data_IF_030252179583
#
_entry.id   IF_030252179583
#
_cell.length_a   1.000
_cell.length_b   1.000
_cell.length_c   1.000
_cell.angle_alpha   90.00
_cell.angle_beta   90.00
_cell.angle_gamma   90.00
#
_symmetry.space_group_name_H-M   'P 1'
#
loop_
_entity.id
_entity.type
_entity.pdbx_description
1 polymer ?
#
# COMPACT_ATOMS: atom_id res chain seq x y z
N UNK A 1 -31.02 22.65 -6.63
CA UNK A 1 -29.57 22.86 -6.03
C UNK A 1 -28.52 23.24 -6.99
N UNK A 2 -27.97 24.47 -6.29
CA UNK A 2 -27.25 25.29 -7.62
C UNK A 2 -26.16 24.59 -8.10
N UNK A 3 -25.37 24.74 -9.16
CA UNK A 3 -24.66 23.54 -9.41
C UNK A 3 -23.19 24.28 -8.33
N UNK A 4 -23.07 25.59 -7.89
CA UNK A 4 -22.01 26.09 -7.21
C UNK A 4 -21.80 25.60 -6.11
N UNK A 5 -22.95 25.31 -5.44
CA UNK A 5 -23.11 24.55 -4.09
C UNK A 5 -23.15 22.82 -4.25
N UNK A 6 -23.38 22.37 -5.31
CA UNK A 6 -22.82 20.88 -5.44
C UNK A 6 -20.99 21.01 -5.43
N UNK A 7 -20.47 22.02 -6.11
CA UNK A 7 -19.15 21.68 -6.65
C UNK A 7 -18.71 22.00 -4.96
N UNK A 8 -18.46 22.98 -4.17
CA UNK A 8 -18.32 23.61 -2.95
C UNK A 8 -18.52 22.10 -2.32
N UNK A 9 -19.71 21.45 -2.31
CA UNK A 9 -19.94 20.00 -1.76
C UNK A 9 -19.00 19.42 -1.43
N UNK A 10 -18.36 18.96 -2.94
CA UNK A 10 -18.19 17.66 -3.48
C UNK A 10 -16.37 18.31 -3.60
N UNK A 11 -15.67 19.13 -2.69
CA UNK A 11 -14.48 20.03 -3.86
C UNK A 11 -13.79 18.81 -3.69
N UNK A 12 -13.37 17.80 -2.81
CA UNK A 12 -11.70 17.20 -2.28
C UNK A 12 -12.10 15.69 -3.43
N UNK A 13 -13.39 15.33 -3.25
CA UNK A 13 -13.72 14.16 -4.48
C UNK A 13 -13.41 14.86 -5.78
N UNK A 14 -13.71 15.83 -6.23
CA UNK A 14 -13.58 16.37 -7.24
C UNK A 14 -12.11 16.66 -7.88
N UNK A 15 -11.74 17.17 -6.59
CA UNK A 15 -9.75 17.15 -6.84
C UNK A 15 -9.28 15.99 -6.94
N UNK A 16 -9.87 14.80 -5.83
CA UNK A 16 -8.63 14.22 -6.74
C UNK A 16 -8.89 13.49 -8.03
N UNK A 17 -9.80 13.38 -7.88
CA UNK A 17 -10.30 12.73 -9.33
C UNK A 17 -9.81 12.72 -10.61
N UNK A 18 -9.92 14.25 -10.56
CA UNK A 18 -9.37 15.08 -11.63
C UNK A 18 -7.73 15.05 -11.76
N UNK A 19 -6.97 15.17 -10.45
CA UNK A 19 -5.54 15.01 -10.16
C UNK A 19 -5.24 13.58 -10.48
N UNK A 20 -6.25 12.52 -10.49
CA UNK A 20 -5.42 11.44 -10.99
C UNK A 20 -5.62 10.90 -12.76
N UNK A 21 -6.26 12.05 -12.82
CA UNK A 21 -7.29 11.90 -14.35
C UNK A 21 -6.28 13.06 -15.24
N UNK A 22 -5.71 13.98 -14.75
CA UNK A 22 -4.70 14.54 -15.18
C UNK A 22 -3.58 14.13 -15.27
N UNK A 23 -2.75 13.59 -14.19
CA UNK A 23 -1.37 12.71 -14.04
C UNK A 23 -1.36 11.61 -14.83
N UNK A 24 -3.16 10.76 -14.99
CA UNK A 24 -2.79 10.03 -16.17
C UNK A 24 -2.25 10.30 -17.37
N UNK A 25 -3.15 11.33 -17.90
CA UNK A 25 -3.30 12.09 -19.08
C UNK A 25 -2.02 12.35 -19.58
N UNK A 26 -1.50 13.43 -18.50
CA UNK A 26 0.01 13.96 -18.55
C UNK A 26 1.28 12.92 -18.54
N UNK A 27 1.34 11.62 -18.11
CA UNK A 27 2.25 10.61 -18.26
C UNK A 27 1.64 10.02 -18.87
N UNK A 28 0.64 9.62 -20.11
CA UNK A 28 0.86 8.80 -21.14
C UNK A 28 1.10 9.99 -22.18
N UNK A 29 0.80 11.56 -22.25
CA UNK A 29 1.41 12.09 -23.20
C UNK A 29 2.79 12.17 -23.15
N UNK A 30 3.54 12.21 -22.28
CA UNK A 30 4.85 12.11 -21.89
C UNK A 30 5.32 11.33 -22.51
N UNK A 31 4.42 9.65 -22.10
CA UNK A 31 5.42 8.59 -23.12
C UNK A 31 5.05 8.29 -24.24
N UNK A 32 4.04 9.07 -24.81
CA UNK A 32 3.51 8.82 -26.65
C UNK A 32 4.41 10.12 -27.13
N UNK A 33 4.67 11.02 -26.69
CA UNK A 33 5.17 12.72 -27.41
C UNK A 33 6.71 12.20 -27.58
N UNK A 34 7.85 11.42 -27.23
CA UNK A 34 8.87 11.38 -27.16
C UNK A 34 9.46 10.04 -27.28
N UNK A 35 10.13 10.18 -28.85
CA UNK A 35 11.48 8.85 -29.28
C UNK A 35 12.61 9.10 -28.94
N UNK A 36 12.81 10.04 -28.11
CA UNK A 36 14.29 10.18 -27.88
C UNK A 36 14.29 10.08 -25.30
N UNK A 37 14.15 9.12 -25.14
CA UNK A 37 14.58 8.81 -23.55
C UNK A 37 14.33 10.22 -22.98
N UNK A 38 13.44 10.28 -22.50
CA UNK A 38 13.43 11.58 -21.04
C UNK A 38 14.81 11.23 -20.03
N UNK A 39 15.74 12.64 -20.69
CA UNK A 39 16.77 12.27 -19.23
C UNK A 39 16.38 12.20 -17.62
N UNK A 40 16.83 10.67 -17.46
CA UNK A 40 16.90 10.54 -16.34
C UNK A 40 16.48 11.42 -14.87
N UNK A 41 16.92 12.80 -15.38
CA UNK A 41 16.75 14.36 -14.28
C UNK A 41 15.01 14.73 -14.56
N UNK A 42 14.66 13.87 -15.22
CA UNK A 42 13.30 14.65 -15.53
C UNK A 42 12.39 13.92 -14.87
N UNK A 43 12.60 12.36 -14.97
CA UNK A 43 11.64 11.65 -14.37
C UNK A 43 12.33 12.03 -13.12
N UNK A 44 13.51 11.80 -12.20
CA UNK A 44 13.90 12.22 -11.11
C UNK A 44 13.26 13.18 -10.21
N UNK A 45 12.57 14.29 -10.84
CA UNK A 45 11.68 15.78 -11.05
C UNK A 45 10.66 15.36 -10.18
N UNK A 46 9.99 14.65 -11.05
CA UNK A 46 8.57 13.75 -11.12
C UNK A 46 8.28 13.08 -9.85
N UNK A 47 9.18 12.29 -9.90
CA UNK A 47 9.32 11.10 -8.71
C UNK A 47 9.73 11.75 -7.66
N UNK A 48 10.90 12.53 -7.37
CA UNK A 48 10.45 12.83 -6.28
C UNK A 48 9.56 13.90 -5.68
N UNK A 49 8.66 14.25 -6.25
CA UNK A 49 7.21 15.19 -5.65
C UNK A 49 6.33 14.11 -5.19
N UNK A 50 6.05 12.66 -5.99
CA UNK A 50 5.73 11.48 -5.47
C UNK A 50 6.21 11.03 -4.55
N UNK A 51 7.53 10.84 -3.73
CA UNK A 51 8.45 10.36 -2.95
C UNK A 51 7.80 10.79 -1.36
N UNK A 52 8.22 12.55 -1.90
CA UNK A 52 7.81 13.42 -0.74
C UNK A 52 6.57 13.16 -0.11
N UNK A 53 5.62 13.30 -1.01
CA UNK A 53 4.53 12.65 -0.57
C UNK A 53 3.56 11.49 -0.04
N UNK A 54 4.19 10.25 -0.39
CA UNK A 54 4.35 9.25 0.15
C UNK A 54 5.02 8.87 1.40
N UNK A 55 6.29 10.11 1.55
CA UNK A 55 6.30 9.70 3.12
C UNK A 55 6.13 10.79 4.04
N UNK A 56 5.18 11.77 3.83
CA UNK A 56 4.67 12.30 4.91
C UNK A 56 3.27 11.82 5.01
N UNK A 57 2.26 10.67 3.63
CA UNK A 57 1.82 9.64 4.33
C UNK A 57 2.08 8.80 5.08
N UNK A 58 3.32 8.00 5.32
CA UNK A 58 3.54 7.37 6.13
C UNK A 58 4.20 7.98 7.17
N UNK A 59 4.47 8.66 7.63
CA UNK A 59 5.02 9.12 9.29
C UNK A 59 3.83 9.84 9.65
N UNK A 60 2.73 9.96 9.04
CA UNK A 60 1.17 10.01 9.69
C UNK A 60 0.80 8.72 10.33
N UNK A 61 1.12 7.62 9.73
CA UNK A 61 0.11 6.71 9.84
C UNK A 61 0.33 5.99 11.13
N UNK A 62 1.61 5.57 11.34
CA UNK A 62 1.95 5.58 13.23
C UNK A 62 1.60 6.34 14.11
N UNK A 63 1.49 7.39 13.85
CA UNK A 63 0.84 8.69 15.28
C UNK A 63 -0.19 8.57 15.29
N UNK A 64 -0.70 7.92 14.05
CA UNK A 64 -2.71 8.18 13.73
C UNK A 64 -3.10 6.70 14.09
N UNK A 65 -2.84 5.47 14.18
CA UNK A 65 -3.25 4.18 14.29
C UNK A 65 -3.51 4.12 15.71
N UNK A 66 -1.59 4.44 16.35
CA UNK A 66 -2.11 3.89 17.70
C UNK A 66 -3.02 4.18 19.07
N UNK A 67 -3.03 5.72 18.82
CA UNK A 67 -4.28 6.45 19.96
C UNK A 67 -5.88 5.73 19.43
N UNK A 68 -5.92 5.55 18.04
CA UNK A 68 -7.14 5.06 17.65
C UNK A 68 -7.47 3.79 17.56
N UNK A 69 -6.61 3.27 18.27
CA UNK A 69 -6.69 1.90 18.33
C UNK A 69 -6.77 1.48 20.08
N UNK A 70 -6.19 2.28 20.63
CA UNK A 70 -6.41 2.18 22.10
C UNK A 70 -7.45 3.36 22.45
N UNK A 71 -8.18 4.45 22.08
CA UNK A 71 -9.70 4.42 22.10
C UNK A 71 -10.89 3.65 22.13
N UNK A 72 -10.66 3.27 20.47
CA UNK A 72 -11.05 2.04 20.02
C UNK A 72 -11.56 0.95 21.21
N UNK A 73 -10.21 0.25 21.58
CA UNK A 73 -10.81 -0.81 22.53
C UNK A 73 -10.95 -0.29 24.31
N UNK A 74 -10.88 1.25 24.45
CA UNK A 74 -11.17 1.45 25.72
C UNK A 74 -12.84 2.25 25.68
N UNK A 75 -13.56 2.47 24.61
CA UNK A 75 -14.81 2.48 24.43
C UNK A 75 -15.53 1.92 24.68
N UNK A 76 -15.38 0.47 24.64
CA UNK A 76 -16.26 -0.70 24.66
C UNK A 76 -16.64 -1.59 25.92
N UNK A 77 -17.74 -1.69 25.67
CA UNK A 77 -17.84 -2.83 27.00
C UNK A 77 -17.37 -4.22 26.73
N UNK A 78 -16.46 -4.87 27.67
CA UNK A 78 -15.97 -6.21 27.25
C UNK A 78 -16.94 -7.25 26.32
N UNK A 79 -18.26 -7.40 27.12
CA UNK A 79 -19.14 -8.44 25.91
C UNK A 79 -19.53 -7.96 24.84
N UNK A 80 -19.49 -6.79 24.05
CA UNK A 80 -19.90 -6.42 23.15
C UNK A 80 -18.83 -5.86 22.10
N UNK A 81 -17.35 -5.99 22.47
CA UNK A 81 -16.09 -6.02 22.59
C UNK A 81 -15.87 -7.57 21.74
N UNK A 82 -16.13 -8.18 22.53
CA UNK A 82 -15.66 -9.43 21.90
C UNK A 82 -16.78 -10.49 21.19
N UNK A 83 -17.71 -9.95 20.89
CA UNK A 83 -19.07 -9.81 19.75
C UNK A 83 -18.53 -9.56 18.61
N UNK A 84 -18.21 -8.20 18.64
CA UNK A 84 -17.88 -7.98 17.59
C UNK A 84 -16.48 -7.75 16.41
N UNK A 85 -15.43 -8.07 17.74
CA UNK A 85 -14.12 -8.38 17.79
C UNK A 85 -14.11 -10.43 16.91
N UNK A 86 -14.82 -10.86 17.45
CA UNK A 86 -15.41 -12.29 17.08
C UNK A 86 -15.97 -12.40 15.89
N UNK A 87 -17.05 -11.51 15.23
CA UNK A 87 -17.31 -11.59 14.28
C UNK A 87 -16.40 -11.05 13.31
N UNK A 88 -15.79 -10.42 13.44
CA UNK A 88 -14.21 -9.70 12.52
C UNK A 88 -13.37 -10.47 12.34
N UNK A 89 -12.93 -11.17 13.64
CA UNK A 89 -12.03 -12.12 13.06
C UNK A 89 -12.47 -13.51 12.39
N UNK A 90 -13.71 -13.89 12.61
CA UNK A 90 -13.97 -14.48 11.92
C UNK A 90 -14.29 -14.44 10.10
N UNK A 91 -14.78 -12.97 9.81
CA UNK A 91 -15.37 -12.41 8.47
C UNK A 91 -14.06 -12.37 7.52
N UNK A 92 -12.81 -11.69 8.39
CA UNK A 92 -11.68 -11.66 7.74
C UNK A 92 -10.94 -12.36 6.73
N UNK A 93 -10.71 -13.29 7.58
CA UNK A 93 -9.96 -14.63 6.77
C UNK A 93 -10.95 -15.36 5.85
N UNK A 94 -12.05 -15.07 6.06
CA UNK A 94 -13.03 -16.25 5.32
C UNK A 94 -13.35 -15.36 4.09
N UNK A 95 -13.31 -14.22 3.95
CA UNK A 95 -13.03 -13.46 2.51
C UNK A 95 -11.38 -13.46 2.06
N UNK A 96 -10.82 -13.56 3.01
CA UNK A 96 -9.00 -13.20 2.48
C UNK A 96 -8.80 -14.11 1.69
N UNK A 97 -9.30 -15.62 2.24
CA UNK A 97 -8.78 -17.04 1.34
C UNK A 97 -9.99 -16.69 0.19
N UNK A 98 -11.23 -16.46 -0.02
CA UNK A 98 -11.53 -16.24 -1.05
C UNK A 98 -11.05 -15.31 -1.78
N UNK A 99 -11.13 -14.27 -1.58
CA UNK A 99 -10.11 -13.15 -2.53
C UNK A 99 -8.48 -13.87 -3.12
N UNK A 100 -7.87 -14.42 -1.98
CA UNK A 100 -6.66 -15.27 -2.56
C UNK A 100 -7.16 -16.00 -3.82
N UNK A 101 -7.89 -16.84 -3.68
CA UNK A 101 -8.28 -17.79 -4.63
C UNK A 101 -8.72 -17.25 -5.97
N UNK A 102 -9.90 -16.09 -5.78
CA UNK A 102 -10.06 -15.93 -6.98
C UNK A 102 -8.83 -14.98 -7.58
N UNK A 103 -7.80 -14.49 -7.11
CA UNK A 103 -6.99 -13.49 -7.63
C UNK A 103 -5.67 -14.67 -8.27
N UNK A 104 -5.44 -15.74 -7.38
CA UNK A 104 -4.61 -16.95 -8.34
C UNK A 104 -4.85 -17.38 -9.22
N UNK A 105 -6.51 -18.05 -9.28
CA UNK A 105 -7.06 -18.40 -10.60
C UNK A 105 -6.84 -17.38 -11.40
N UNK A 106 -7.38 -16.16 -11.45
CA UNK A 106 -7.46 -14.43 -12.44
C UNK A 106 -5.61 -14.84 -12.90
N UNK A 107 -4.88 -14.84 -11.49
CA UNK A 107 -3.30 -14.52 -12.49
C UNK A 107 -3.16 -15.72 -13.48
N UNK A 108 -3.16 -17.21 -12.92
CA UNK A 108 -2.52 -18.11 -13.53
C UNK A 108 -3.47 -18.22 -14.81
N UNK A 109 -4.56 -17.77 -14.85
CA UNK A 109 -5.55 -17.65 -16.26
C UNK A 109 -5.03 -16.51 -16.92
N UNK A 110 -4.84 -15.38 -16.64
CA UNK A 110 -4.24 -14.18 -17.61
C UNK A 110 -2.76 -14.56 -17.97
N UNK A 111 -2.43 -15.31 -17.01
CA UNK A 111 -0.57 -14.93 -16.85
C UNK A 111 0.03 -13.52 -17.10
N UNK A 112 -0.04 -12.45 -16.80
CA UNK A 112 0.32 -11.18 -16.93
C UNK A 112 1.73 -11.36 -16.35
N UNK A 113 2.42 -10.90 -17.85
CA UNK A 113 4.16 -10.77 -17.95
C UNK A 113 4.54 -11.68 -18.57
N UNK A 114 4.28 -12.83 -18.73
CA UNK A 114 5.09 -13.50 -20.10
C UNK A 114 4.98 -12.99 -21.44
N UNK A 115 5.14 -11.28 -21.89
CA UNK A 115 5.62 -10.99 -22.57
C UNK A 115 6.92 -10.86 -22.87
N UNK A 116 7.88 -10.99 -23.78
CA UNK A 116 9.44 -11.57 -24.14
C UNK A 116 10.55 -10.42 -23.92
N UNK A 117 9.75 -9.31 -23.23
CA UNK A 117 10.83 -8.27 -22.72
C UNK A 117 11.29 -8.57 -21.22
N UNK A 118 10.54 -9.42 -20.28
CA UNK A 118 11.32 -10.05 -18.70
C UNK A 118 12.87 -10.02 -18.78
N UNK A 119 13.52 -10.11 -20.04
CA UNK A 119 14.99 -10.02 -20.44
C UNK A 119 15.45 -8.45 -19.78
N UNK A 120 15.40 -7.02 -20.13
CA UNK A 120 15.54 -5.96 -19.62
C UNK A 120 15.46 -5.45 -18.05
N UNK A 121 14.55 -6.56 -17.39
CA UNK A 121 14.18 -6.19 -15.83
C UNK A 121 15.65 -6.61 -15.39
N UNK A 122 16.64 -5.78 -14.47
CA UNK A 122 17.73 -5.79 -13.44
C UNK A 122 17.52 -7.30 -12.76
N UNK A 123 17.79 -8.60 -13.24
CA UNK A 123 18.03 -9.96 -12.49
C UNK A 123 17.18 -9.50 -10.91
N UNK A 124 16.33 -9.94 -10.72
CA UNK A 124 15.70 -9.88 -8.94
C UNK A 124 16.99 -11.05 -8.69
N UNK A 125 18.14 -10.70 -8.01
CA UNK A 125 19.20 -11.37 -8.09
C UNK A 125 18.40 -12.18 -6.86
N UNK A 126 18.28 -13.54 -7.02
CA UNK A 126 17.09 -14.81 -6.29
C UNK A 126 18.20 -14.77 -5.00
N UNK A 127 18.03 -14.09 -3.67
CA UNK A 127 18.54 -14.40 -2.63
C UNK A 127 17.36 -15.52 -2.06
N UNK A 128 17.06 -16.16 -3.44
CA UNK A 128 16.39 -17.73 -2.14
C UNK A 128 17.07 -18.00 -1.20
N UNK A 129 17.05 -17.45 0.15
CA UNK A 129 17.03 -18.18 1.06
C UNK A 129 16.14 -19.17 1.38
N UNK A 130 16.77 -20.16 1.32
CA UNK A 130 15.81 -21.58 1.41
C UNK A 130 14.83 -21.44 3.15
N UNK A 131 14.06 -20.15 2.69
CA UNK A 131 13.18 -20.35 3.96
C UNK A 131 12.04 -21.24 4.17
N UNK A 132 12.25 -22.05 5.03
CA UNK A 132 10.91 -23.32 5.44
C UNK A 132 9.94 -22.35 5.66
N UNK A 133 8.37 -22.75 4.71
CA UNK A 133 7.13 -22.40 4.84
C UNK A 133 7.14 -22.18 6.58
N UNK A 134 7.26 -23.22 7.60
CA UNK A 134 7.52 -23.30 9.28
C UNK A 134 8.16 -22.30 9.31
N UNK A 135 9.91 -21.79 8.69
CA UNK A 135 10.74 -20.73 9.29
C UNK A 135 9.57 -19.22 8.86
N UNK A 136 8.78 -19.16 8.18
CA UNK A 136 8.34 -18.08 7.93
C UNK A 136 6.63 -17.74 8.52
N UNK A 137 6.01 -18.97 9.26
CA UNK A 137 5.27 -18.57 9.89
C UNK A 137 5.71 -18.52 11.24
N UNK A 138 7.01 -18.97 11.92
CA UNK A 138 7.50 -18.81 13.32
C UNK A 138 8.00 -17.31 13.19
N UNK A 139 8.65 -16.70 11.89
CA UNK A 139 9.30 -15.46 12.03
C UNK A 139 7.30 -14.40 12.24
N UNK A 140 6.37 -14.90 11.22
CA UNK A 140 5.47 -14.09 11.25
C UNK A 140 4.46 -13.74 12.93
N UNK A 141 4.94 -15.10 14.05
CA UNK A 141 4.62 -14.84 15.44
C UNK A 141 5.52 -14.22 16.10
N UNK A 142 6.69 -14.48 15.83
CA UNK A 142 8.01 -13.59 16.08
C UNK A 142 7.47 -12.12 16.07
N UNK A 143 7.37 -11.57 14.75
CA UNK A 143 6.94 -10.26 14.11
C UNK A 143 5.36 -9.99 15.07
N UNK A 144 4.35 -10.82 15.14
CA UNK A 144 3.65 -10.41 15.86
C UNK A 144 3.78 -9.65 17.54
N UNK A 145 5.11 -10.12 18.09
CA UNK A 145 4.92 -9.73 19.61
C UNK A 145 6.98 -8.79 19.33
N UNK A 146 6.90 -8.08 18.79
CA UNK A 146 8.34 -7.26 18.66
C UNK A 146 9.09 -7.06 20.16
N UNK A 147 10.39 -7.49 20.17
CA UNK A 147 11.24 -7.39 20.94
C UNK A 147 11.14 -6.00 21.59
N UNK A 148 10.47 -5.14 20.62
CA UNK A 148 10.66 -3.17 20.91
C UNK A 148 9.86 -2.82 20.41
N UNK A 149 8.59 -2.09 21.00
CA UNK A 149 7.51 -1.71 20.40
C UNK A 149 7.99 0.07 19.73
N UNK A 150 8.76 0.71 20.43
CA UNK A 150 9.65 1.47 19.89
C UNK A 150 10.33 1.50 18.86
N UNK A 151 11.49 0.28 18.39
CA UNK A 151 12.44 0.37 17.69
C UNK A 151 11.93 -0.59 16.09
N UNK A 152 10.91 -0.95 15.88
CA UNK A 152 10.08 -1.33 14.73
C UNK A 152 9.72 -0.50 14.05
N UNK A 153 8.53 0.72 14.16
CA UNK A 153 8.53 1.72 13.67
C UNK A 153 9.13 2.97 13.40
N UNK A 154 9.84 3.04 14.40
CA UNK A 154 11.18 4.36 14.15
C UNK A 154 12.16 3.96 13.89
N UNK A 155 12.89 2.79 13.64
CA UNK A 155 14.07 2.30 12.75
C UNK A 155 14.06 2.06 11.54
N UNK A 156 12.08 1.46 11.05
CA UNK A 156 12.25 1.61 9.34
C UNK A 156 12.61 2.72 8.98
N UNK A 157 12.02 4.02 9.54
CA UNK A 157 12.27 5.31 8.93
C UNK A 157 13.79 5.98 8.64
N UNK A 158 14.68 5.43 10.01
CA UNK A 158 15.84 5.27 9.88
C UNK A 158 17.04 4.78 8.57
N UNK A 159 16.58 3.22 8.44
CA UNK A 159 17.27 2.13 7.43
C UNK A 159 16.81 2.97 6.34
N UNK A 160 15.78 3.97 5.82
CA UNK A 160 15.60 4.18 4.41
C UNK A 160 16.31 5.78 4.84
N UNK A 161 17.21 5.80 5.29
CA UNK A 161 18.01 7.45 5.21
C UNK A 161 19.52 7.29 5.93
N UNK A 162 19.81 6.19 5.65
CA UNK A 162 21.47 5.61 5.36
C UNK A 162 21.66 4.51 4.38
#
# INVERSE_FOLDING_TARGET
>A
MNLITFLKMNYLTILTLAGVITGLVVGVLIRTGQEEVMSDRELMYVSFVGDIFLRMLKSIIIPLIIPSLIVSIGSLDLRDSSRIGGTAILYYPLTTVLAVILGITLVVTIQPGNSTDAAALPAFKDTSRNVTTADTLMDLIRNCFPPNILRGPALETMHHFI
#
